data_IF_427453330821
#
_entry.id   IF_427453330821
#
_cell.length_a   1.000
_cell.length_b   1.000
_cell.length_c   1.000
_cell.angle_alpha   90.00
_cell.angle_beta   90.00
_cell.angle_gamma   90.00
#
_symmetry.space_group_name_H-M   'P 1'
#
loop_
_entity.id
_entity.type
_entity.pdbx_description
1 polymer ?
#
# COMPACT_ATOMS: atom_id res chain seq x y z
N UNK A 1 -3.07 7.53 7.64
CA UNK A 1 -4.25 6.80 7.96
C UNK A 1 -4.93 7.59 9.22
N UNK A 2 -5.82 8.22 9.44
CA UNK A 2 -6.94 8.57 10.53
C UNK A 2 -7.79 7.52 10.83
N UNK A 3 -7.22 6.84 12.06
CA UNK A 3 -8.27 5.86 12.52
C UNK A 3 -9.60 6.34 13.31
N UNK A 4 -10.82 5.90 12.67
CA UNK A 4 -12.47 5.68 13.14
C UNK A 4 -12.91 5.20 12.12
N UNK A 5 -12.70 3.50 12.44
CA UNK A 5 -13.73 2.82 11.49
C UNK A 5 -14.69 2.98 11.97
N UNK A 6 -15.68 2.94 10.47
CA UNK A 6 -17.24 3.18 11.00
C UNK A 6 -17.74 1.36 12.06
N UNK A 7 -17.65 1.56 13.43
CA UNK A 7 -17.99 -0.01 13.57
C UNK A 7 -17.95 0.21 15.09
N UNK A 8 -16.73 1.41 15.66
CA UNK A 8 -16.44 1.96 16.89
C UNK A 8 -15.21 0.64 17.77
N UNK A 9 -14.47 0.18 16.73
CA UNK A 9 -13.23 -0.42 17.50
C UNK A 9 -12.29 0.07 17.26
N UNK A 10 -11.39 0.25 18.30
CA UNK A 10 -10.00 1.06 18.33
C UNK A 10 -8.94 0.50 17.43
N UNK A 11 -9.36 1.06 15.91
CA UNK A 11 -8.16 0.14 15.15
C UNK A 11 -6.92 0.30 15.39
N UNK A 12 -6.39 1.27 16.19
CA UNK A 12 -4.77 1.49 16.40
C UNK A 12 -4.54 0.56 17.36
N UNK A 13 -5.20 0.01 18.10
CA UNK A 13 -5.20 -1.12 19.30
C UNK A 13 -4.40 -2.11 18.29
N UNK A 14 -5.50 -2.77 17.69
CA UNK A 14 -5.33 -3.54 16.53
C UNK A 14 -3.58 -3.33 15.39
N UNK A 15 -3.29 -2.49 15.33
CA UNK A 15 -2.02 -2.18 14.85
C UNK A 15 -1.05 -2.24 15.39
N UNK A 16 -0.87 -1.83 17.06
CA UNK A 16 0.10 -2.05 17.90
C UNK A 16 0.14 -3.76 18.31
N UNK A 17 -1.07 -4.54 18.13
CA UNK A 17 -0.96 -5.94 18.14
C UNK A 17 0.11 -6.76 17.27
N UNK A 18 -0.56 -6.05 16.19
CA UNK A 18 0.18 -6.55 14.64
C UNK A 18 1.40 -6.33 14.77
N UNK A 19 1.95 -4.83 15.04
CA UNK A 19 3.50 -4.53 15.14
C UNK A 19 4.32 -5.49 16.10
N UNK A 20 3.20 -5.98 17.17
CA UNK A 20 4.20 -6.78 18.64
C UNK A 20 4.73 -7.81 17.58
N UNK A 21 3.59 -8.66 16.69
CA UNK A 21 4.10 -9.66 15.98
C UNK A 21 5.18 -9.50 14.86
N UNK A 22 5.24 -8.48 14.16
CA UNK A 22 5.57 -8.06 13.04
C UNK A 22 7.22 -7.81 12.95
N UNK A 23 6.91 -7.28 14.32
CA UNK A 23 8.63 -6.17 14.65
C UNK A 23 9.92 -6.82 14.43
N UNK A 24 9.72 -7.65 15.13
CA UNK A 24 10.69 -9.24 15.21
C UNK A 24 11.83 -9.03 13.67
N UNK A 25 10.85 -9.30 12.46
CA UNK A 25 10.78 -9.62 11.36
C UNK A 25 11.09 -8.49 10.27
N UNK A 26 11.38 -7.27 10.92
CA UNK A 26 11.64 -6.37 10.27
C UNK A 26 12.93 -6.36 9.84
N UNK A 27 13.81 -7.27 9.74
CA UNK A 27 15.34 -7.01 9.10
C UNK A 27 14.95 -8.55 8.60
N UNK A 28 14.16 -9.26 8.35
CA UNK A 28 14.01 -10.57 7.86
C UNK A 28 14.46 -10.95 6.21
N UNK A 29 13.58 -9.71 5.41
CA UNK A 29 13.79 -9.45 4.21
C UNK A 29 13.52 -10.84 3.46
N UNK A 30 12.56 -11.64 3.55
CA UNK A 30 12.42 -13.03 3.20
C UNK A 30 11.90 -13.21 1.77
N UNK A 31 10.37 -12.49 2.13
CA UNK A 31 9.63 -12.06 0.86
C UNK A 31 9.32 -10.46 0.74
N UNK A 32 8.86 -10.24 -0.48
CA UNK A 32 8.74 -8.63 -0.63
C UNK A 32 7.41 -8.83 -0.31
N UNK A 33 6.52 -9.63 -0.30
CA UNK A 33 4.74 -9.50 -0.03
C UNK A 33 4.65 -9.53 1.57
N UNK A 34 6.07 -10.33 2.50
CA UNK A 34 5.98 -10.04 4.13
C UNK A 34 6.10 -8.46 4.59
N UNK A 35 6.87 -8.14 3.86
CA UNK A 35 7.78 -7.06 3.88
C UNK A 35 6.70 -5.65 3.98
N UNK A 36 6.15 -5.08 2.62
CA UNK A 36 5.45 -4.74 2.61
C UNK A 36 3.82 -4.87 3.59
N UNK A 37 3.57 -5.69 4.16
CA UNK A 37 2.87 -6.02 4.93
C UNK A 37 2.86 -5.98 6.24
N UNK A 38 4.68 -5.93 6.86
CA UNK A 38 4.99 -5.70 8.05
C UNK A 38 5.00 -4.23 8.27
N UNK A 39 5.70 -3.41 6.97
CA UNK A 39 5.45 -1.96 7.00
C UNK A 39 4.19 -1.43 7.38
N UNK A 40 3.09 -1.91 6.26
CA UNK A 40 1.42 -1.59 6.98
C UNK A 40 1.14 -1.80 7.93
N UNK A 41 1.76 -2.50 9.36
CA UNK A 41 1.27 -3.05 10.64
C UNK A 41 2.06 -1.59 11.12
N UNK A 42 3.87 -1.37 10.84
CA UNK A 42 4.57 -0.07 11.17
C UNK A 42 3.58 1.16 10.93
N UNK A 43 2.83 1.48 10.13
CA UNK A 43 2.34 2.61 9.46
C UNK A 43 1.46 2.56 10.15
N UNK A 44 0.39 1.69 10.53
CA UNK A 44 -0.70 2.11 11.26
C UNK A 44 -0.67 2.03 12.71
N UNK A 45 0.74 1.41 13.27
CA UNK A 45 0.84 1.32 15.04
C UNK A 45 1.46 2.95 15.30
N UNK A 46 1.50 4.12 13.68
CA UNK A 46 2.22 5.21 13.76
C UNK A 46 3.82 4.84 14.62
N UNK A 47 4.43 3.76 14.42
CA UNK A 47 5.90 3.85 14.53
C UNK A 47 6.94 3.40 13.07
N UNK A 48 7.39 4.84 12.76
CA UNK A 48 8.04 5.92 11.86
C UNK A 48 9.59 4.91 11.64
N UNK A 49 10.10 4.48 13.26
CA UNK A 49 11.64 3.83 13.40
C UNK A 49 11.50 2.68 12.90
N UNK A 50 10.21 1.84 12.80
CA UNK A 50 10.16 0.29 12.43
C UNK A 50 10.04 0.49 10.82
N UNK A 51 9.49 1.69 10.40
CA UNK A 51 9.09 1.58 8.95
C UNK A 51 9.99 1.71 8.32
N UNK A 52 11.08 2.66 8.55
CA UNK A 52 12.38 3.45 8.17
C UNK A 52 13.37 2.68 7.98
N UNK A 53 13.48 1.84 9.28
CA UNK A 53 14.84 0.15 9.44
C UNK A 53 14.19 -0.41 7.99
N UNK A 54 12.67 -1.23 7.62
CA UNK A 54 12.41 -2.17 7.13
C UNK A 54 12.84 -1.06 5.49
N UNK A 55 12.44 -0.05 5.23
CA UNK A 55 12.50 0.64 3.56
C UNK A 55 14.11 0.32 3.78
N UNK A 56 15.17 0.77 4.74
CA UNK A 56 16.36 0.66 4.03
C UNK A 56 17.04 -0.45 4.55
N UNK A 57 16.70 -1.52 5.08
CA UNK A 57 17.48 -2.85 4.78
C UNK A 57 16.71 -3.26 3.51
N UNK A 58 15.92 -2.85 2.69
CA UNK A 58 15.35 -3.37 1.59
C UNK A 58 16.11 -2.30 0.58
N UNK A 59 16.27 -1.33 1.11
CA UNK A 59 17.54 -0.75 -0.04
C UNK A 59 19.23 -1.12 -0.07
N UNK A 60 19.46 -1.88 0.79
CA UNK A 60 20.64 -2.52 1.43
C UNK A 60 20.53 -3.20 0.08
N UNK A 61 19.37 -4.68 0.56
CA UNK A 61 19.48 -5.48 -0.57
C UNK A 61 19.42 -5.25 -2.23
N UNK A 62 18.80 -4.26 -2.22
CA UNK A 62 18.34 -4.10 -3.76
C UNK A 62 19.81 -3.50 -4.43
N UNK A 63 20.72 -3.07 -3.48
CA UNK A 63 22.13 -2.82 -4.49
C UNK A 63 22.55 -3.83 -4.68
N UNK A 64 22.76 -4.80 -4.32
CA UNK A 64 23.55 -6.04 -4.77
C UNK A 64 22.40 -7.16 -4.41
N UNK A 65 22.05 -7.41 -5.35
CA UNK A 65 20.47 -8.61 -5.04
C UNK A 65 21.31 -9.84 -4.86
N UNK A 66 22.57 -10.01 -5.96
CA UNK A 66 22.79 -11.30 -6.25
C UNK A 66 22.04 -12.36 -7.15
N UNK A 67 21.89 -13.26 -6.80
CA UNK A 67 21.09 -14.50 -7.44
C UNK A 67 19.77 -14.44 -6.64
N UNK A 68 19.05 -13.90 -5.84
CA UNK A 68 18.35 -13.83 -5.24
C UNK A 68 17.33 -13.47 -5.88
N UNK A 69 16.06 -13.59 -5.77
CA UNK A 69 14.74 -13.41 -6.83
C UNK A 69 13.92 -12.26 -5.90
N UNK A 70 14.26 -12.57 -4.69
CA UNK A 70 13.28 -11.17 -3.84
C UNK A 70 14.24 -10.42 -3.95
N UNK A 71 15.51 -10.04 -3.43
CA UNK A 71 16.05 -9.08 -3.52
C UNK A 71 16.34 -8.13 -4.89
N UNK A 72 16.11 -9.10 -5.86
CA UNK A 72 16.29 -8.04 -7.60
C UNK A 72 14.86 -7.69 -7.27
N UNK A 73 13.53 -7.91 -7.07
CA UNK A 73 12.39 -7.62 -7.17
C UNK A 73 12.50 -6.28 -6.22
N UNK A 74 13.19 -6.50 -5.13
CA UNK A 74 12.98 -5.48 -3.91
C UNK A 74 14.03 -4.35 -5.18
N UNK A 75 14.36 -4.13 -5.80
CA UNK A 75 15.33 -3.05 -6.52
C UNK A 75 13.87 -2.42 -8.11
N UNK A 76 13.61 -3.68 -8.11
CA UNK A 76 12.60 -3.12 -9.28
C UNK A 76 10.84 -2.87 -9.00
N UNK A 77 10.46 -3.21 -7.68
CA UNK A 77 9.14 -3.00 -7.24
C UNK A 77 9.12 -2.86 -5.57
N UNK A 78 9.74 -3.36 -5.06
CA UNK A 78 9.56 -3.57 -3.33
C UNK A 78 9.99 -2.18 -3.00
N UNK A 79 11.05 -1.68 -3.24
CA UNK A 79 11.20 -0.23 -2.40
C UNK A 79 10.63 0.97 -3.13
N UNK A 80 10.01 0.44 -4.03
CA UNK A 80 8.80 1.70 -4.97
C UNK A 80 7.80 1.69 -3.85
N UNK A 81 7.28 0.32 -3.60
CA UNK A 81 6.24 0.00 -3.12
C UNK A 81 6.46 0.39 -1.95
N UNK A 82 6.95 0.40 -1.09
CA UNK A 82 7.42 0.50 0.14
C UNK A 82 7.18 2.22 0.21
N UNK A 83 8.32 2.91 -0.17
CA UNK A 83 7.81 4.08 -0.72
C UNK A 83 6.88 5.10 -0.73
N UNK A 84 5.81 4.57 -1.86
CA UNK A 84 4.30 4.72 -1.75
C UNK A 84 3.44 4.60 -0.74
N UNK A 85 3.37 3.85 -0.16
CA UNK A 85 2.88 3.35 1.37
C UNK A 85 3.35 4.39 2.34
N UNK A 86 4.62 4.69 2.57
CA UNK A 86 5.05 6.12 3.55
C UNK A 86 4.60 7.23 3.03
N UNK A 87 4.87 7.66 1.75
CA UNK A 87 3.53 9.02 1.09
C UNK A 87 2.00 8.66 1.33
N UNK A 88 1.97 8.18 1.20
CA UNK A 88 0.68 7.71 1.54
C UNK A 88 -0.03 8.19 3.02
N UNK A 89 0.41 7.59 3.69
CA UNK A 89 0.65 7.81 5.28
C UNK A 89 0.95 9.15 5.53
N UNK A 90 2.23 9.58 5.25
CA UNK A 90 2.34 11.05 5.10
C UNK A 90 1.24 12.39 4.62
N UNK A 91 0.32 11.36 3.87
CA UNK A 91 -0.75 12.41 2.73
C UNK A 91 -0.44 13.17 1.55
N UNK A 92 1.24 12.53 1.26
CA UNK A 92 1.35 12.92 0.22
C UNK A 92 0.57 11.98 -1.22
N UNK A 93 -0.66 11.78 -1.51
CA UNK A 93 -1.39 11.07 -1.96
C UNK A 93 -0.64 11.21 -3.89
N UNK A 94 -0.41 12.46 -4.58
CA UNK A 94 0.17 12.66 -5.87
C UNK A 94 1.79 11.86 -5.85
N UNK A 95 2.38 11.51 -4.57
CA UNK A 95 3.41 11.10 -4.77
C UNK A 95 3.00 9.74 -4.91
N UNK A 96 2.73 9.37 -3.91
CA UNK A 96 1.89 7.56 -3.87
C UNK A 96 1.82 7.18 -5.07
N UNK A 97 0.69 7.39 -5.80
CA UNK A 97 0.09 7.45 -7.10
C UNK A 97 1.52 7.71 -7.95
N UNK A 98 2.24 8.13 -8.27
CA UNK A 98 3.37 8.19 -9.25
C UNK A 98 4.42 6.91 -8.94
N UNK A 99 4.40 6.50 -7.77
CA UNK A 99 5.15 5.46 -7.32
C UNK A 99 4.44 3.97 -7.60
N UNK A 100 2.99 4.14 -7.62
CA UNK A 100 1.96 2.88 -7.75
C UNK A 100 1.53 2.64 -8.69
N UNK A 101 1.63 3.62 -9.78
CA UNK A 101 0.60 3.68 -10.82
C UNK A 101 1.53 2.72 -11.84
N UNK A 102 3.31 3.03 -12.17
CA UNK A 102 3.77 2.19 -13.18
C UNK A 102 3.45 0.96 -12.38
N UNK A 103 3.64 0.82 -11.57
CA UNK A 103 3.64 -1.11 -10.69
C UNK A 103 2.33 -2.11 -10.72
N UNK A 104 1.41 -1.23 -11.18
CA UNK A 104 -0.25 -2.24 -10.81
C UNK A 104 0.10 -3.22 -11.37
N UNK A 105 0.39 -3.43 -12.51
CA UNK A 105 0.64 -4.86 -13.15
C UNK A 105 1.79 -5.73 -12.55
N UNK A 106 2.44 -5.15 -11.91
CA UNK A 106 4.02 -5.76 -11.01
C UNK A 106 3.57 -6.64 -10.12
N UNK A 107 2.26 -6.05 -9.14
CA UNK A 107 2.43 -6.10 -8.46
C UNK A 107 2.37 -7.77 -8.11
N UNK A 108 1.74 -8.55 -9.30
CA UNK A 108 1.78 -10.00 -9.31
C UNK A 108 2.79 -10.70 -8.42
N UNK A 109 3.77 -9.78 -8.80
CA UNK A 109 5.30 -10.52 -8.50
C UNK A 109 5.80 -10.36 -7.13
N UNK A 110 4.74 -9.92 -6.29
CA UNK A 110 5.45 -9.60 -4.71
C UNK A 110 4.89 -11.08 -4.36
N UNK A 111 4.09 -12.17 -4.66
CA UNK A 111 3.51 -13.19 -4.47
C UNK A 111 2.02 -12.67 -3.48
N UNK A 112 1.48 -13.93 -2.32
CA UNK A 112 0.51 -13.64 -1.51
C UNK A 112 -0.47 -14.17 -2.92
N UNK A 113 -1.83 -14.02 -2.25
CA UNK A 113 -3.11 -14.30 -2.72
C UNK A 113 -3.49 -12.84 -3.72
N UNK A 114 -5.01 -13.07 -4.31
CA UNK A 114 -4.88 -12.11 -4.89
C UNK A 114 -6.32 -10.80 -4.42
N UNK A 115 -6.51 -11.39 -3.39
CA UNK A 115 -7.24 -10.87 -2.41
C UNK A 115 -6.63 -9.99 -1.16
N UNK A 116 -4.99 -10.46 -1.13
CA UNK A 116 -4.19 -9.79 -0.51
C UNK A 116 -3.51 -8.64 -1.10
N UNK A 117 -3.29 -8.68 -2.29
CA UNK A 117 -2.46 -8.24 -3.62
C UNK A 117 -3.61 -6.87 -4.20
N UNK A 118 -4.91 -7.48 -4.19
CA UNK A 118 -5.70 -6.24 -4.22
C UNK A 118 -5.97 -5.02 -3.14
N UNK A 119 -5.23 -5.23 -2.32
CA UNK A 119 -5.23 -4.12 -1.30
C UNK A 119 -4.13 -2.75 -1.96
N UNK A 120 -3.02 -3.34 -2.54
CA UNK A 120 -2.76 -2.32 -3.20
C UNK A 120 -2.88 -1.38 -4.25
N UNK A 121 -3.87 -2.04 -5.50
CA UNK A 121 -4.43 -1.21 -5.88
C UNK A 121 -5.78 -0.64 -5.62
N UNK A 122 -6.01 -0.90 -4.55
CA UNK A 122 -6.98 -0.19 -3.68
C UNK A 122 -6.52 1.25 -3.16
N UNK A 123 -5.30 0.79 -2.55
CA UNK A 123 -4.19 2.04 -2.14
C UNK A 123 -4.09 3.13 -3.43
N UNK A 124 -3.46 2.66 -4.74
CA UNK A 124 -3.55 3.40 -5.66
C UNK A 124 -4.81 4.33 -5.74
N UNK A 125 -6.16 3.35 -6.24
CA UNK A 125 -7.48 4.19 -6.22
C UNK A 125 -7.56 5.17 -5.22
N UNK A 126 -7.05 4.90 -3.47
CA UNK A 126 -7.21 5.90 -2.70
C UNK A 126 -6.50 7.11 -3.32
N UNK A 127 -4.95 6.88 -3.16
CA UNK A 127 -4.28 8.31 -3.93
C UNK A 127 -4.82 8.97 -4.82
N UNK A 128 -5.27 8.35 -5.64
CA UNK A 128 -5.75 8.61 -7.13
C UNK A 128 -7.24 9.75 -6.83
N UNK A 129 -7.73 9.11 -5.73
CA UNK A 129 -8.97 10.31 -5.85
C UNK A 129 -8.92 11.32 -4.73
N UNK A 130 -7.67 11.01 -3.70
CA UNK A 130 -7.64 12.09 -2.51
C UNK A 130 -6.38 13.03 -2.84
N UNK A 131 -5.46 12.39 -4.13
CA UNK A 131 -4.48 13.49 -4.54
C UNK A 131 -5.21 15.39 -5.33
N UNK A 132 -4.94 16.08 -5.25
CA UNK A 132 -5.30 17.33 -5.66
C UNK A 132 -4.84 17.67 -7.06
N UNK A 133 -4.58 16.91 -7.64
CA UNK A 133 -4.23 16.46 -9.28
C UNK A 133 -5.28 15.94 -9.94
N UNK A 134 -5.98 17.05 -11.04
CA UNK A 134 -6.68 16.39 -11.61
C UNK A 134 -6.90 15.43 -12.95
N UNK A 135 -5.40 15.28 -12.80
CA UNK A 135 -5.28 14.00 -14.04
C UNK A 135 -5.13 12.84 -12.84
N UNK A 136 -5.21 12.89 -11.76
CA UNK A 136 -4.67 11.76 -10.43
C UNK A 136 -6.35 11.19 -10.18
N UNK A 137 -7.16 12.80 -10.28
CA UNK A 137 -8.40 12.18 -9.85
C UNK A 137 -8.98 11.58 -10.88
N UNK A 138 -9.27 11.86 -12.74
CA UNK A 138 -9.50 11.43 -13.36
C UNK A 138 -9.12 9.79 -13.36
N UNK A 139 -7.94 10.01 -13.35
CA UNK A 139 -7.09 7.92 -13.32
C UNK A 139 -8.12 7.14 -12.03
N UNK A 140 -8.04 7.73 -10.76
CA UNK A 140 -8.91 7.07 -10.09
C UNK A 140 -10.45 6.59 -10.02
N UNK A 141 -10.97 7.84 -11.00
CA UNK A 141 -12.32 7.33 -11.42
C UNK A 141 -12.07 6.27 -12.28
N UNK A 142 -11.58 6.46 -13.18
CA UNK A 142 -10.99 5.12 -14.40
C UNK A 142 -11.16 3.91 -13.79
N UNK A 143 -9.92 3.57 -13.17
CA UNK A 143 -9.66 2.19 -11.62
C UNK A 143 -11.07 2.38 -11.66
N UNK A 144 -11.60 2.90 -10.71
CA UNK A 144 -13.25 2.47 -9.88
C UNK A 144 -13.89 1.54 -11.15
N UNK A 145 -13.95 2.46 -12.19
CA UNK A 145 -14.48 2.03 -13.37
C UNK A 145 -14.21 -0.26 -13.66
N UNK A 146 -13.19 -0.08 -13.65
CA UNK A 146 -12.30 -1.27 -14.21
C UNK A 146 -12.46 -2.64 -12.97
N UNK A 147 -12.58 -1.96 -11.75
CA UNK A 147 -12.92 -2.41 -10.51
C UNK A 147 -14.11 -3.28 -10.35
N UNK A 148 -15.29 -2.20 -10.50
CA UNK A 148 -16.76 -2.32 -11.11
C UNK A 148 -17.24 -3.55 -11.71
N UNK A 149 -16.22 -3.28 -13.15
CA UNK A 149 -16.83 -4.57 -14.14
C UNK A 149 -16.16 -5.83 -13.86
N UNK A 150 -15.19 -5.55 -12.90
CA UNK A 150 -14.22 -7.12 -12.76
C UNK A 150 -14.26 -7.43 -11.45
N UNK A 151 -15.05 -7.50 -10.77
CA UNK A 151 -15.92 -7.23 -9.63
C UNK A 151 -17.07 -6.75 -9.21
N UNK A 152 -18.01 -7.04 -9.57
CA UNK A 152 -19.35 -6.75 -9.88
C UNK A 152 -20.05 -6.70 -8.04
N UNK A 153 -20.74 -6.02 -7.62
CA UNK A 153 -21.62 -6.02 -6.49
C UNK A 153 -20.18 -5.95 -5.35
N UNK A 154 -19.42 -5.84 -5.68
CA UNK A 154 -18.33 -5.58 -4.23
C UNK A 154 -18.79 -4.28 -3.62
N UNK A 155 -19.28 -4.58 -2.34
CA UNK A 155 -19.46 -3.51 -1.14
C UNK A 155 -18.54 -2.99 -1.00
N UNK A 156 -17.47 -3.40 -1.09
CA UNK A 156 -16.07 -2.15 -0.92
C UNK A 156 -15.60 -1.41 -2.25
N UNK A 157 -15.84 -1.35 -3.13
CA UNK A 157 -15.96 -0.63 -4.30
C UNK A 157 -16.91 0.24 -4.45
N UNK A 158 -18.36 -0.23 -4.00
CA UNK A 158 -19.36 1.15 -3.92
C UNK A 158 -18.80 1.77 -2.72
N UNK A 159 -18.14 1.10 -1.76
CA UNK A 159 -18.01 2.16 -0.68
C UNK A 159 -16.70 2.99 -1.53
N UNK A 160 -15.90 2.79 -2.35
CA UNK A 160 -15.09 3.76 -2.74
C UNK A 160 -15.77 5.04 -3.82
N UNK A 161 -16.47 4.46 -4.48
CA UNK A 161 -16.84 5.30 -5.13
C UNK A 161 -18.01 6.37 -4.97
N UNK A 162 -18.77 5.74 -3.92
CA UNK A 162 -19.08 6.83 -2.88
C UNK A 162 -18.77 8.03 -2.45
N UNK A 163 -17.14 7.57 -1.75
CA UNK A 163 -16.21 8.49 -1.40
C UNK A 163 -15.54 9.03 -2.10
N UNK A 164 -15.43 8.56 -3.44
CA UNK A 164 -14.42 9.63 -4.82
C UNK A 164 -16.21 10.49 -5.04
N UNK A 165 -17.32 10.54 -5.27
CA UNK A 165 -18.43 11.34 -5.71
C UNK A 165 -18.29 12.27 -4.39
N UNK A 166 -18.17 11.79 -2.89
CA UNK A 166 -17.84 13.34 -2.13
C UNK A 166 -16.88 13.69 -2.16
N UNK A 167 -15.96 13.18 -2.65
CA UNK A 167 -14.89 14.69 -2.42
C UNK A 167 -14.80 15.51 -3.85
N UNK A 168 -15.41 15.33 -4.62
CA UNK A 168 -15.61 16.23 -5.74
C UNK A 168 -17.00 16.94 -5.79
N UNK A 169 -17.72 17.11 -4.84
CA UNK A 169 -18.77 18.28 -4.29
C UNK A 169 -18.02 19.54 -3.59
#
# INVERSE_FOLDING_TARGET
>A
MKAMGGGGVCVQDRWRELLQVTRPHTDDHVTLFNDLHFLMASLGAKESATSQRLLEGLQELAREPGDNHQHQLAGTTGVAMCQALMEYDQGHYDRAVQLLYPLRYRVVNIGGSDAQRDVFNQLLIHAAVKSENKHHQKLGRCLLLERDATRPNSLLTGRLMRRALALHD
#
